data_IF_088221105357
#
_entry.id   IF_088221105357
#
_cell.length_a   1.000
_cell.length_b   1.000
_cell.length_c   1.000
_cell.angle_alpha   90.00
_cell.angle_beta   90.00
_cell.angle_gamma   90.00
#
_symmetry.space_group_name_H-M   'P 1'
#
loop_
_entity.id
_entity.type
_entity.pdbx_description
1 polymer ?
#
# COMPACT_ATOMS: atom_id res chain seq x y z
N UNK A 1 1.79 38.36 -15.99
CA UNK A 1 1.72 37.69 -14.41
C UNK A 1 0.88 36.57 -14.33
N UNK A 2 -0.12 36.08 -15.54
CA UNK A 2 -0.63 34.83 -15.65
C UNK A 2 -0.39 33.54 -15.96
N UNK A 3 1.43 33.49 -16.77
CA UNK A 3 1.55 32.44 -16.63
C UNK A 3 2.40 31.86 -15.59
N UNK A 4 3.05 32.82 -14.53
CA UNK A 4 3.56 32.12 -13.46
C UNK A 4 2.24 31.45 -12.20
N UNK A 5 1.18 31.60 -12.59
CA UNK A 5 0.21 31.18 -11.47
C UNK A 5 -0.28 30.08 -12.20
N UNK A 6 -0.25 29.70 -13.33
CA UNK A 6 -0.74 28.61 -14.04
C UNK A 6 0.53 27.29 -14.00
N UNK A 7 1.64 27.79 -13.78
CA UNK A 7 2.77 26.48 -13.96
C UNK A 7 3.16 26.42 -12.54
N UNK A 8 2.56 27.21 -11.25
CA UNK A 8 2.73 26.66 -10.25
C UNK A 8 1.41 25.81 -9.60
N UNK A 9 0.63 26.33 -10.49
CA UNK A 9 -0.72 25.32 -10.03
C UNK A 9 -0.63 23.32 -10.51
N UNK A 10 -0.40 23.85 -12.04
CA UNK A 10 -0.03 22.29 -12.43
C UNK A 10 1.14 21.67 -12.01
N UNK A 11 2.06 22.56 -11.07
CA UNK A 11 3.62 21.83 -10.15
C UNK A 11 2.68 21.11 -9.22
N UNK A 12 2.04 21.84 -7.95
CA UNK A 12 1.35 20.86 -6.81
C UNK A 12 0.67 20.00 -7.12
N UNK A 13 0.04 20.11 -8.47
CA UNK A 13 -0.94 19.02 -8.60
C UNK A 13 -0.43 17.98 -8.93
N UNK A 14 1.00 17.28 -9.81
CA UNK A 14 2.12 16.66 -10.03
C UNK A 14 2.31 16.09 -8.74
N UNK A 15 3.06 17.05 -8.22
CA UNK A 15 3.74 16.62 -6.91
C UNK A 15 2.37 15.74 -5.47
N UNK A 16 1.50 16.39 -5.78
CA UNK A 16 0.44 15.88 -4.60
C UNK A 16 0.17 14.56 -5.52
N UNK A 17 -0.04 14.31 -6.89
CA UNK A 17 -0.32 12.85 -7.34
C UNK A 17 0.74 11.85 -6.99
N UNK A 18 1.94 12.12 -6.83
CA UNK A 18 3.33 11.50 -7.04
C UNK A 18 2.96 10.95 -5.43
N UNK A 19 2.60 11.68 -4.40
CA UNK A 19 2.52 11.89 -2.68
C UNK A 19 1.20 10.47 -2.28
N UNK A 20 0.56 10.80 -3.11
CA UNK A 20 -0.60 10.14 -3.11
C UNK A 20 -0.72 8.59 -3.26
N UNK A 21 -0.14 8.45 -4.47
CA UNK A 21 0.50 7.08 -5.30
C UNK A 21 2.32 6.68 -4.24
N UNK A 22 2.45 7.21 -4.24
CA UNK A 22 3.56 6.62 -3.24
C UNK A 22 2.92 6.51 -1.62
N UNK A 23 1.98 7.12 -1.14
CA UNK A 23 1.54 6.54 0.85
C UNK A 23 0.75 4.87 0.02
N UNK A 24 -0.14 4.96 -0.92
CA UNK A 24 -0.69 3.87 -1.13
C UNK A 24 0.25 2.74 -1.49
N UNK A 25 1.25 2.68 -2.66
CA UNK A 25 2.94 1.80 -2.39
C UNK A 25 3.17 1.39 -1.05
N UNK A 26 3.49 2.44 -0.54
CA UNK A 26 3.64 2.00 0.81
C UNK A 26 2.85 1.20 1.63
N UNK A 27 1.29 1.43 1.93
CA UNK A 27 0.89 0.59 2.29
C UNK A 27 0.20 -0.90 2.05
N UNK A 28 0.85 -0.89 0.42
CA UNK A 28 0.35 -1.73 -0.03
C UNK A 28 1.62 -2.68 0.25
N UNK A 29 3.10 -2.34 0.10
CA UNK A 29 4.37 -2.83 0.58
C UNK A 29 4.37 -2.99 2.13
N UNK A 30 3.75 -2.70 2.96
CA UNK A 30 3.80 -2.60 4.25
C UNK A 30 3.28 -3.94 5.50
N UNK A 31 1.51 -3.84 4.57
CA UNK A 31 0.95 -5.50 4.20
C UNK A 31 1.78 -6.49 3.87
N UNK A 32 2.26 -6.49 2.43
CA UNK A 32 3.09 -7.38 2.42
C UNK A 32 4.57 -7.97 3.22
N UNK A 33 5.05 -7.31 3.61
CA UNK A 33 6.34 -7.74 4.46
C UNK A 33 5.31 -8.19 5.40
N UNK A 34 4.79 -7.32 6.40
CA UNK A 34 4.04 -8.08 8.20
C UNK A 34 3.36 -9.49 7.37
N UNK A 35 3.09 -9.87 6.53
CA UNK A 35 2.62 -11.13 6.28
C UNK A 35 3.93 -12.60 6.53
N UNK A 36 5.08 -11.86 6.14
CA UNK A 36 6.58 -12.54 5.78
C UNK A 36 6.58 -13.97 6.96
N UNK A 37 6.23 -13.51 8.56
CA UNK A 37 6.43 -14.92 9.14
C UNK A 37 4.82 -15.50 9.52
N UNK A 38 4.35 -14.98 8.56
CA UNK A 38 2.93 -15.72 8.31
C UNK A 38 1.29 -15.22 9.15
N UNK A 39 1.44 -14.35 9.84
CA UNK A 39 0.76 -13.45 10.84
C UNK A 39 0.84 -12.00 11.18
N UNK A 40 -0.44 -11.82 10.90
CA UNK A 40 -0.31 -10.38 11.52
C UNK A 40 -0.67 -9.74 12.95
N UNK A 41 0.41 -9.48 13.74
CA UNK A 41 0.72 -8.91 15.63
C UNK A 41 -0.03 -7.49 15.49
N UNK A 42 -0.62 -7.39 16.33
CA UNK A 42 -1.52 -6.13 16.93
C UNK A 42 -0.60 -5.09 16.53
N UNK A 43 0.89 -4.86 16.40
CA UNK A 43 1.19 -3.89 16.63
C UNK A 43 2.13 -3.50 14.71
N UNK A 44 1.96 -4.58 14.33
CA UNK A 44 1.54 -4.51 12.58
C UNK A 44 0.29 -3.57 12.26
N UNK A 45 -0.63 -4.38 12.45
CA UNK A 45 -1.98 -3.85 12.42
C UNK A 45 -2.48 -2.37 12.11
N UNK A 46 -2.17 -2.26 14.06
CA UNK A 46 -2.27 -0.60 14.00
C UNK A 46 -1.41 0.33 13.22
N UNK A 47 -0.28 -0.41 12.70
CA UNK A 47 0.96 0.72 11.66
C UNK A 47 -0.04 0.68 10.72
N UNK A 48 -0.09 -0.86 9.81
CA UNK A 48 -1.13 -0.99 8.72
C UNK A 48 -2.28 0.34 8.17
N UNK A 49 -3.45 0.26 9.56
CA UNK A 49 -4.48 1.30 9.49
C UNK A 49 -3.92 2.41 9.68
N UNK A 50 -2.47 3.17 10.45
CA UNK A 50 -2.09 4.13 10.18
C UNK A 50 -2.00 4.82 8.82
N UNK A 51 -1.02 3.78 8.21
CA UNK A 51 -0.76 4.34 6.40
C UNK A 51 -1.86 4.06 5.66
N UNK A 52 -2.97 3.49 6.27
CA UNK A 52 -4.14 3.45 5.44
C UNK A 52 -4.65 4.86 5.68
N UNK A 53 -5.32 5.40 7.04
CA UNK A 53 -5.64 6.60 6.85
C UNK A 53 -4.99 7.80 6.70
N UNK A 54 -3.54 7.60 6.42
CA UNK A 54 -2.75 8.59 5.72
C UNK A 54 -3.02 8.68 4.02
N UNK A 55 -2.94 7.66 3.51
CA UNK A 55 -2.94 7.06 2.06
C UNK A 55 -4.34 7.13 1.71
N UNK A 56 -5.54 7.68 2.45
CA UNK A 56 -7.21 8.26 2.16
C UNK A 56 -7.44 6.58 1.47
N UNK A 57 -6.81 5.57 2.09
CA UNK A 57 -7.68 4.15 1.69
C UNK A 57 -8.44 3.48 2.60
N UNK A 58 -9.85 3.45 2.02
CA UNK A 58 -10.60 2.97 3.23
C UNK A 58 -10.37 1.52 3.52
N UNK A 59 -11.95 0.79 4.38
CA UNK A 59 -11.74 -0.63 4.80
C UNK A 59 -11.58 -1.93 4.09
N UNK A 60 -12.61 -1.16 2.92
CA UNK A 60 -12.86 -2.17 1.83
C UNK A 60 -11.59 -2.65 0.98
N UNK A 61 -11.40 -1.06 0.38
CA UNK A 61 -9.94 -1.48 -0.18
C UNK A 61 -8.80 -1.87 0.48
N UNK A 62 -8.91 -1.61 1.64
CA UNK A 62 -7.76 -2.56 2.73
C UNK A 62 -7.48 -3.85 2.72
N UNK A 63 -8.82 -4.52 2.66
CA UNK A 63 -9.50 -5.77 3.11
C UNK A 63 -8.83 -6.39 1.99
N UNK A 64 -9.26 -5.82 0.66
CA UNK A 64 -8.58 -6.22 -0.80
C UNK A 64 -7.22 -6.22 -0.89
N UNK A 65 -6.75 -5.62 -0.09
CA UNK A 65 -5.23 -5.71 0.12
C UNK A 65 -4.48 -6.63 0.87
N UNK A 66 -5.11 -7.23 2.14
CA UNK A 66 -5.04 -8.35 2.94
C UNK A 66 -5.20 -9.78 2.11
N UNK A 67 -6.38 -9.52 1.13
CA UNK A 67 -6.41 -10.76 0.68
C UNK A 67 -5.55 -11.10 -0.77
N UNK A 68 -5.35 -10.05 -1.24
CA UNK A 68 -4.42 -10.30 -2.57
C UNK A 68 -3.12 -10.63 -1.95
N UNK A 69 -2.72 -10.08 -0.60
CA UNK A 69 -1.61 -10.97 0.11
C UNK A 69 -1.93 -12.05 0.62
N UNK A 70 -2.57 -12.39 0.94
CA UNK A 70 -3.29 -13.82 1.16
C UNK A 70 -2.78 -15.27 -0.09
N UNK A 71 -3.19 -14.46 -1.12
CA UNK A 71 -3.28 -15.06 -2.40
C UNK A 71 -2.11 -15.21 -3.00
N UNK A 72 -1.65 -14.16 -2.86
CA UNK A 72 0.09 -14.51 -3.01
C UNK A 72 1.02 -15.30 -2.55
N UNK A 73 0.86 -15.40 -0.75
CA UNK A 73 1.55 -16.06 0.04
C UNK A 73 1.24 -17.37 -0.53
N UNK A 74 -0.03 -17.91 -0.64
CA UNK A 74 -0.77 -19.48 -1.20
C UNK A 74 0.01 -19.82 -2.07
N UNK A 75 0.42 -19.14 -3.23
CA UNK A 75 0.50 -19.12 -4.79
C UNK A 75 2.37 -19.65 -4.42
N UNK A 76 2.86 -18.49 -3.77
CA UNK A 76 4.23 -18.78 -3.35
C UNK A 76 4.56 -20.16 -2.44
N UNK A 77 3.83 -20.34 -1.52
CA UNK A 77 3.81 -22.30 -0.50
C UNK A 77 3.87 -23.10 -1.21
N UNK A 78 3.10 -22.90 -2.06
CA UNK A 78 2.67 -24.23 -3.34
C UNK A 78 4.03 -24.32 -4.20
N UNK A 79 4.41 -23.50 -4.72
CA UNK A 79 6.35 -23.97 -5.55
C UNK A 79 7.00 -24.32 -4.48
N UNK A 80 6.59 -24.29 -3.25
CA UNK A 80 7.96 -24.38 -2.45
C UNK A 80 7.64 -26.43 -1.85
N UNK A 81 6.04 -26.55 -2.16
CA UNK A 81 5.14 -28.13 -2.32
C UNK A 81 6.01 -28.57 -3.13
N UNK A 82 6.38 -27.87 -4.40
CA UNK A 82 6.60 -29.15 -5.73
C UNK A 82 8.74 -29.07 -5.98
N UNK A 83 8.50 -28.03 -5.68
CA UNK A 83 10.07 -27.44 -5.62
C UNK A 83 10.87 -28.46 -4.50
N UNK A 84 10.36 -28.95 -3.50
CA UNK A 84 10.80 -30.09 -1.99
C UNK A 84 10.61 -31.35 -2.84
#
# INVERSE_FOLDING_TARGET
MSEIHSTTHRSRKVYGNIIDNGQKLALRDAVLVSACDGDYDKKEIRIIKKIAKIAGVDNDALSEIYQWVEDYWSVYKRSNDFLR
#
